data_IF_749808637721
#
_entry.id   IF_749808637721
#
_cell.length_a   1.000
_cell.length_b   1.000
_cell.length_c   1.000
_cell.angle_alpha   90.00
_cell.angle_beta   90.00
_cell.angle_gamma   90.00
#
_symmetry.space_group_name_H-M   'P 1'
#
loop_
_entity.id
_entity.type
_entity.pdbx_description
1 polymer ?
#
# COMPACT_ATOMS: atom_id res chain seq x y z
N UNK A 1 -41.15 -9.53 -7.08
CA UNK A 1 -40.72 -8.39 -7.25
C UNK A 1 -39.64 -8.24 -5.96
N UNK A 2 -38.05 -7.56 -6.30
CA UNK A 2 -37.18 -7.45 -5.42
C UNK A 2 -37.79 -6.61 -4.52
N UNK A 3 -36.84 -6.88 -3.39
CA UNK A 3 -37.76 -5.83 -2.21
C UNK A 3 -36.58 -4.06 -2.73
N UNK A 4 -36.95 -3.02 -1.99
CA UNK A 4 -36.39 -1.71 -2.05
C UNK A 4 -34.25 -2.05 -1.52
N UNK A 5 -34.58 -2.79 -0.76
CA UNK A 5 -33.06 -3.03 -0.13
C UNK A 5 -31.84 -3.89 -1.02
N UNK A 6 -32.93 -4.91 -1.55
CA UNK A 6 -31.75 -6.04 -3.37
C UNK A 6 -32.19 -4.61 -4.47
N UNK A 7 -33.45 -3.89 -4.81
CA UNK A 7 -32.92 -3.40 -5.97
C UNK A 7 -31.71 -2.02 -5.73
N UNK A 8 -31.49 -1.50 -4.33
CA UNK A 8 -30.35 -0.89 -3.69
C UNK A 8 -28.89 -1.44 -3.89
N UNK A 9 -29.22 -2.61 -3.41
CA UNK A 9 -27.93 -3.30 -3.64
C UNK A 9 -27.62 -3.71 -5.01
N UNK A 10 -28.81 -4.12 -6.40
CA UNK A 10 -28.07 -3.98 -7.04
C UNK A 10 -27.16 -3.33 -8.03
N UNK A 11 -27.94 -1.76 -8.00
CA UNK A 11 -27.39 -0.20 -8.04
C UNK A 11 -26.03 0.18 -7.77
N UNK A 12 -25.50 -0.99 -6.36
CA UNK A 12 -24.42 -0.64 -5.71
C UNK A 12 -23.51 -1.60 -6.55
N UNK A 13 -23.82 -2.76 -6.74
CA UNK A 13 -22.91 -3.60 -7.50
C UNK A 13 -22.82 -3.50 -9.10
N UNK A 14 -24.03 -3.27 -9.97
CA UNK A 14 -23.68 -2.22 -11.07
C UNK A 14 -22.46 -0.73 -10.91
N UNK A 15 -22.47 -0.40 -10.47
CA UNK A 15 -21.78 1.16 -9.72
C UNK A 15 -20.09 0.50 -9.99
N UNK A 16 -20.03 -0.43 -8.97
CA UNK A 16 -18.66 -1.05 -8.91
C UNK A 16 -18.20 -2.03 -9.48
N UNK A 17 -18.72 -2.60 -10.66
CA UNK A 17 -18.54 -3.58 -11.74
C UNK A 17 -18.11 -2.56 -13.00
N UNK A 18 -18.70 -1.37 -13.47
CA UNK A 18 -18.25 -0.41 -14.10
C UNK A 18 -17.52 0.48 -13.84
N UNK A 19 -16.99 0.62 -12.49
CA UNK A 19 -15.75 1.12 -11.45
C UNK A 19 -14.44 0.48 -11.91
N UNK A 20 -14.86 -0.76 -11.53
CA UNK A 20 -13.65 -1.71 -12.02
C UNK A 20 -13.46 -2.15 -13.36
N UNK A 21 -14.30 -2.08 -14.18
CA UNK A 21 -13.91 -1.99 -15.65
C UNK A 21 -13.50 -1.05 -16.63
N UNK A 22 -13.86 0.50 -15.64
CA UNK A 22 -12.94 1.17 -16.16
C UNK A 22 -11.42 1.66 -15.68
N UNK A 23 -11.07 0.91 -14.57
CA UNK A 23 -9.91 0.59 -13.70
C UNK A 23 -9.13 0.02 -14.95
N UNK A 24 -9.32 -1.27 -15.39
CA UNK A 24 -9.14 -1.97 -16.20
C UNK A 24 -8.93 -1.68 -17.71
N UNK A 25 -9.60 -0.57 -18.39
CA UNK A 25 -9.90 -0.14 -19.45
C UNK A 25 -8.38 1.25 -19.33
N UNK A 26 -8.44 1.71 -18.36
CA UNK A 26 -7.01 2.10 -17.99
C UNK A 26 -5.98 1.60 -18.22
N UNK A 27 -5.62 0.37 -16.97
CA UNK A 27 -4.71 0.13 -17.07
C UNK A 27 -4.00 -0.69 -17.91
N UNK A 28 -5.54 -1.24 -19.24
CA UNK A 28 -5.05 -2.04 -20.70
C UNK A 28 -4.12 -0.92 -21.81
N UNK A 29 -5.13 0.79 -21.14
CA UNK A 29 -4.66 1.59 -22.34
C UNK A 29 -3.27 1.94 -22.28
N UNK A 30 -3.00 2.31 -20.77
CA UNK A 30 -1.07 3.02 -20.88
C UNK A 30 0.08 1.51 -20.42
N UNK A 31 -1.06 0.18 -20.32
CA UNK A 31 -0.44 -0.85 -20.47
C UNK A 31 1.27 -1.16 -21.44
N UNK A 32 2.31 -1.37 -21.78
CA UNK A 32 2.83 -1.13 -22.62
C UNK A 32 3.24 -2.61 -22.99
N UNK A 33 3.38 -3.94 -22.28
CA UNK A 33 3.60 -5.14 -22.20
C UNK A 33 2.04 -5.53 -22.89
N UNK A 34 2.10 -5.86 -24.50
CA UNK A 34 0.92 -6.88 -24.83
C UNK A 34 0.30 -7.97 -24.79
N UNK A 35 1.37 -8.65 -23.63
CA UNK A 35 0.59 -9.83 -23.11
C UNK A 35 -0.54 -9.38 -21.67
N UNK A 36 -0.15 -8.63 -20.54
CA UNK A 36 -0.43 -7.90 -19.83
C UNK A 36 -1.94 -6.83 -20.43
N UNK A 37 -1.63 -6.04 -21.48
CA UNK A 37 -2.25 -4.93 -22.02
C UNK A 37 -3.83 -6.27 -22.44
N UNK A 38 -3.67 -7.34 -22.73
CA UNK A 38 -4.96 -8.27 -23.70
C UNK A 38 -5.52 -8.46 -22.18
N UNK A 39 -4.86 -9.06 -20.94
CA UNK A 39 -5.44 -9.33 -19.81
C UNK A 39 -5.91 -8.35 -19.48
N UNK A 40 -5.51 -7.42 -19.02
CA UNK A 40 -6.39 -6.19 -18.59
C UNK A 40 -7.72 -5.91 -18.98
N UNK A 41 -7.46 -6.01 -20.32
CA UNK A 41 -9.01 -5.93 -21.64
C UNK A 41 -9.35 -7.08 -21.11
N UNK A 42 -9.38 -8.41 -21.26
CA UNK A 42 -10.21 -9.62 -21.02
C UNK A 42 -11.17 -8.99 -19.36
N UNK A 43 -10.37 -8.86 -18.18
CA UNK A 43 -11.36 -8.37 -17.64
C UNK A 43 -11.44 -7.05 -17.45
N UNK A 44 -11.36 -6.55 -18.06
CA UNK A 44 -12.43 -5.44 -18.63
C UNK A 44 -13.49 -5.71 -18.74
N UNK A 45 -13.49 -6.65 -20.06
CA UNK A 45 -14.72 -7.17 -20.63
C UNK A 45 -15.35 -7.95 -19.90
N UNK A 46 -14.77 -8.82 -18.99
CA UNK A 46 -15.78 -10.05 -17.87
C UNK A 46 -16.63 -8.80 -16.60
N UNK A 47 -15.94 -7.73 -16.19
CA UNK A 47 -16.32 -6.64 -15.36
C UNK A 47 -18.06 -6.18 -16.15
N UNK A 48 -17.91 -5.69 -17.45
CA UNK A 48 -19.05 -4.96 -18.43
C UNK A 48 -19.81 -6.08 -18.49
N UNK A 49 -19.86 -7.83 -18.69
CA UNK A 49 -20.34 -8.48 -18.50
C UNK A 49 -21.45 -9.09 -17.03
N UNK A 50 -20.52 -8.37 -16.27
CA UNK A 50 -21.19 -8.75 -14.68
C UNK A 50 -22.21 -7.40 -14.45
N UNK A 51 -21.61 -6.28 -15.47
CA UNK A 51 -22.55 -5.37 -14.90
C UNK A 51 -23.37 -5.22 -15.73
N UNK A 52 -24.00 -6.28 -17.09
CA UNK A 52 -24.89 -6.38 -17.79
C UNK A 52 -26.11 -7.43 -16.77
N UNK A 53 -25.21 -8.28 -16.19
CA UNK A 53 -26.38 -8.95 -15.32
C UNK A 53 -27.22 -7.98 -13.86
N UNK A 54 -26.49 -7.46 -13.61
CA UNK A 54 -26.92 -6.50 -12.21
C UNK A 54 -28.03 -5.36 -13.40
N UNK A 55 -27.50 -5.17 -14.31
CA UNK A 55 -28.13 -4.18 -15.32
C UNK A 55 -30.01 -4.65 -15.70
N UNK A 56 -29.73 -6.59 -16.03
CA UNK A 56 -30.77 -6.94 -16.28
C UNK A 56 -31.49 -7.51 -15.34
N UNK A 57 -30.83 -7.55 -13.58
CA UNK A 57 -31.93 -7.64 -12.50
C UNK A 57 -32.75 -5.93 -12.53
N UNK A 58 -32.01 -5.17 -12.87
CA UNK A 58 -32.87 -3.91 -12.79
C UNK A 58 -33.94 -3.66 -13.39
N UNK A 59 -33.44 -4.17 -14.69
CA UNK A 59 -34.76 -4.18 -15.86
C UNK A 59 -35.86 -4.95 -15.79
N UNK A 60 -35.38 -6.34 -15.36
CA UNK A 60 -36.61 -6.68 -14.56
C UNK A 60 -37.46 -6.38 -13.68
N UNK A 61 -36.88 -5.57 -12.64
CA UNK A 61 -37.70 -4.46 -11.72
C UNK A 61 -38.29 -3.94 -12.14
N UNK A 62 -38.05 -2.83 -13.40
CA UNK A 62 -38.69 -2.13 -13.89
C UNK A 62 -38.24 -1.04 -13.77
N UNK A 63 -36.82 -1.06 -12.93
CA UNK A 63 -36.06 -0.13 -12.49
C UNK A 63 -34.69 0.09 -13.70
N UNK A 64 -34.91 1.68 -14.64
CA UNK A 64 -33.83 1.80 -15.52
C UNK A 64 -32.83 2.24 -14.86
N UNK A 65 -30.83 2.05 -14.84
CA UNK A 65 -30.28 2.81 -14.13
C UNK A 65 -30.10 4.15 -14.51
N UNK A 66 -29.45 4.85 -13.99
CA UNK A 66 -29.23 6.01 -14.22
C UNK A 66 -27.66 5.99 -14.88
N UNK A 67 -27.26 6.86 -16.29
CA UNK A 67 -25.81 6.79 -16.36
C UNK A 67 -24.98 6.78 -15.12
N UNK A 68 -23.73 5.50 -15.26
CA UNK A 68 -23.40 5.71 -14.05
C UNK A 68 -22.16 7.09 -14.24
N UNK A 69 -21.64 7.31 -12.86
CA UNK A 69 -20.77 8.60 -12.34
C UNK A 69 -19.65 7.71 -11.71
N UNK A 70 -18.48 8.10 -12.27
CA UNK A 70 -17.54 6.83 -11.94
C UNK A 70 -16.75 7.80 -10.33
N UNK A 71 -16.78 6.73 -9.40
CA UNK A 71 -16.63 7.37 -8.22
C UNK A 71 -14.84 7.65 -8.28
N UNK A 72 -15.36 8.76 -7.01
CA UNK A 72 -13.70 9.87 -6.59
C UNK A 72 -12.79 8.61 -6.50
N UNK A 73 -12.63 7.26 -6.06
CA UNK A 73 -12.00 6.35 -6.08
C UNK A 73 -11.46 5.67 -7.43
N UNK A 74 -12.16 5.68 -7.89
CA UNK A 74 -11.69 5.11 -9.60
C UNK A 74 -11.18 6.44 -10.58
N UNK A 75 -11.99 7.18 -10.28
CA UNK A 75 -10.97 8.88 -11.12
C UNK A 75 -9.95 8.90 -10.60
N UNK A 76 -9.34 9.22 -9.32
CA UNK A 76 -7.88 8.68 -8.68
C UNK A 76 -7.05 7.74 -9.45
N UNK A 77 -8.01 6.76 -9.27
CA UNK A 77 -7.00 5.23 -9.70
C UNK A 77 -6.65 5.53 -11.13
N UNK A 78 -7.70 6.00 -12.11
CA UNK A 78 -7.39 6.63 -13.27
C UNK A 78 -6.27 7.51 -13.46
N UNK A 79 -6.19 8.23 -13.18
CA UNK A 79 -5.25 9.10 -12.85
C UNK A 79 -4.01 8.79 -12.34
N UNK A 80 -3.58 8.52 -11.21
CA UNK A 80 -2.46 7.97 -11.01
C UNK A 80 -2.00 6.53 -12.08
N UNK A 81 -2.93 6.18 -12.77
CA UNK A 81 -2.19 4.85 -13.55
C UNK A 81 -2.19 5.90 -14.96
N UNK A 82 -2.25 6.72 -15.00
CA UNK A 82 -2.09 7.22 -16.55
C UNK A 82 -0.67 8.39 -15.97
N UNK A 83 -0.45 8.94 -14.92
CA UNK A 83 0.26 9.69 -14.31
C UNK A 83 2.23 8.51 -14.08
N UNK A 84 1.67 7.66 -13.66
CA UNK A 84 2.55 7.31 -12.73
C UNK A 84 2.89 5.62 -13.50
N UNK A 85 2.20 5.19 -14.15
CA UNK A 85 1.83 4.20 -15.06
C UNK A 85 1.08 2.64 -14.00
N UNK A 86 0.83 1.83 -14.68
CA UNK A 86 0.05 0.52 -13.68
C UNK A 86 0.65 0.04 -12.63
N UNK A 87 2.21 -0.22 -12.60
CA UNK A 87 3.04 -0.69 -11.26
C UNK A 87 2.69 0.21 -10.09
N UNK A 88 2.30 1.26 -10.40
CA UNK A 88 1.81 2.03 -8.74
C UNK A 88 0.45 1.16 -8.33
N UNK A 89 -0.39 0.90 -9.12
CA UNK A 89 -1.77 0.55 -9.07
C UNK A 89 -2.30 -0.42 -8.51
N UNK A 90 -1.71 -1.53 -9.58
CA UNK A 90 -1.68 -2.64 -9.50
C UNK A 90 -1.89 -3.74 -8.28
N UNK A 91 -1.01 -3.01 -7.51
CA UNK A 91 -0.86 -3.82 -5.91
C UNK A 91 -2.21 -3.39 -4.95
N UNK A 92 -2.72 -1.80 -4.98
CA UNK A 92 -3.95 -1.32 -4.67
C UNK A 92 -5.37 -2.14 -5.47
N UNK A 93 -5.19 -2.31 -6.66
CA UNK A 93 -6.56 -2.68 -7.39
C UNK A 93 -6.16 -4.77 -6.69
N UNK A 94 -4.86 -5.30 -6.95
CA UNK A 94 -5.20 -6.38 -6.63
C UNK A 94 -5.58 -6.85 -5.00
N UNK A 95 -5.39 -5.79 -4.34
CA UNK A 95 -5.79 -6.09 -2.71
C UNK A 95 -7.45 -5.71 -2.60
N UNK A 96 -7.61 -5.02 -3.70
CA UNK A 96 -9.41 -4.67 -3.52
C UNK A 96 -9.88 -5.55 -4.08
N UNK A 97 -9.41 -6.38 -5.00
CA UNK A 97 -9.94 -7.98 -5.38
C UNK A 97 -10.37 -9.26 -5.18
N UNK A 98 -9.19 -8.81 -4.08
CA UNK A 98 -9.01 -10.23 -2.85
C UNK A 98 -9.63 -9.88 -1.84
N UNK A 99 -9.98 -8.75 -1.33
CA UNK A 99 -10.76 -8.08 -0.30
C UNK A 99 -12.02 -8.79 -0.70
N UNK A 100 -13.01 -8.42 -2.21
CA UNK A 100 -14.16 -8.94 -2.86
C UNK A 100 -14.36 -9.82 -3.14
N UNK A 101 -13.24 -10.99 -3.26
CA UNK A 101 -13.54 -11.78 -4.07
C UNK A 101 -14.92 -13.07 -3.42
N UNK A 102 -15.32 -12.93 -2.64
CA UNK A 102 -16.54 -13.45 -1.85
C UNK A 102 -17.61 -12.69 -1.96
N UNK A 103 -17.57 -11.57 -2.38
CA UNK A 103 -19.00 -10.50 -2.63
C UNK A 103 -19.90 -11.22 -2.98
N UNK A 104 -20.31 -12.51 -3.75
CA UNK A 104 -21.19 -12.78 -4.67
C UNK A 104 -21.58 -14.72 -3.96
N UNK A 105 -20.67 -15.13 -2.99
CA UNK A 105 -21.01 -16.01 -2.59
C UNK A 105 -22.26 -16.47 -2.01
N UNK A 106 -22.75 -15.37 -1.58
CA UNK A 106 -23.99 -15.37 -0.74
C UNK A 106 -25.23 -15.05 -1.59
N UNK A 107 -25.17 -14.54 -2.93
CA UNK A 107 -25.77 -14.24 -3.61
C UNK A 107 -26.67 -15.58 -4.43
N UNK A 108 -28.33 -15.15 -4.19
CA UNK A 108 -28.51 -16.68 -5.46
C UNK A 108 -28.94 -16.04 -6.59
N UNK A 109 -28.38 -17.17 -7.11
CA UNK A 109 -28.31 -17.28 -9.05
C UNK A 109 -27.06 -16.23 -9.39
N UNK A 110 -25.86 -16.43 -8.31
CA UNK A 110 -25.00 -15.52 -8.97
C UNK A 110 -23.65 -16.74 -8.63
N UNK A 111 -24.04 -17.56 -9.09
CA UNK A 111 -22.36 -18.88 -9.00
C UNK A 111 -21.54 -18.45 -9.76
N UNK A 112 -21.88 -18.31 -11.23
CA UNK A 112 -20.66 -18.04 -12.15
C UNK A 112 -20.07 -16.87 -12.30
N UNK A 113 -20.61 -15.98 -11.66
CA UNK A 113 -20.01 -14.70 -11.40
C UNK A 113 -19.49 -14.70 -9.86
N UNK A 114 -19.49 -15.37 -8.78
CA UNK A 114 -18.43 -15.68 -7.98
C UNK A 114 -17.15 -16.21 -7.99
N UNK A 115 -17.86 -17.54 -8.96
CA UNK A 115 -16.15 -18.52 -9.92
C UNK A 115 -15.47 -17.55 -10.30
N UNK A 116 -16.07 -16.43 -11.05
CA UNK A 116 -15.30 -15.58 -11.85
C UNK A 116 -14.49 -14.63 -11.11
N UNK A 117 -14.91 -13.90 -10.06
CA UNK A 117 -14.61 -12.71 -9.00
C UNK A 117 -13.41 -13.67 -8.22
N UNK A 118 -13.14 -14.68 -8.15
CA UNK A 118 -12.07 -15.71 -7.19
C UNK A 118 -11.26 -15.46 -8.38
N UNK A 119 -11.56 -15.87 -9.73
CA UNK A 119 -10.56 -16.25 -11.03
C UNK A 119 -9.71 -14.60 -11.08
N UNK A 120 -10.57 -13.52 -11.35
CA UNK A 120 -10.20 -11.91 -11.53
C UNK A 120 -9.01 -11.90 -10.39
N UNK A 121 -9.29 -11.92 -8.89
CA UNK A 121 -8.76 -11.95 -7.98
C UNK A 121 -7.42 -12.66 -8.10
N UNK A 122 -7.11 -13.95 -8.13
CA UNK A 122 -6.38 -14.53 -8.40
C UNK A 122 -5.58 -13.81 -9.68
N UNK A 123 -5.98 -13.99 -10.67
CA UNK A 123 -5.31 -13.37 -12.16
C UNK A 123 -4.81 -11.70 -12.03
N UNK A 124 -4.99 -10.90 -11.27
CA UNK A 124 -4.75 -9.96 -10.60
C UNK A 124 -3.25 -9.71 -9.78
N UNK A 125 -3.72 -10.61 -8.42
CA UNK A 125 -2.56 -11.19 -7.71
C UNK A 125 -1.52 -11.46 -8.53
N UNK A 126 -1.64 -11.99 -9.46
CA UNK A 126 -0.01 -12.98 -10.35
C UNK A 126 0.59 -12.01 -10.79
N UNK A 127 -0.27 -10.75 -11.86
CA UNK A 127 0.11 -9.87 -12.12
C UNK A 127 0.90 -8.86 -11.40
N UNK A 128 0.24 -8.46 -10.21
CA UNK A 128 0.74 -7.51 -9.17
C UNK A 128 2.18 -8.04 -8.50
N UNK A 129 2.34 -9.35 -8.58
CA UNK A 129 3.53 -9.90 -8.03
C UNK A 129 4.60 -10.38 -9.14
N UNK A 130 4.03 -10.24 -10.09
CA UNK A 130 5.28 -10.62 -11.39
C UNK A 130 5.88 -9.33 -11.63
N UNK A 131 7.15 -8.64 -11.04
CA UNK A 131 8.14 -7.60 -12.07
C UNK A 131 9.13 -8.63 -11.91
N UNK A 132 8.91 -8.38 -13.83
CA UNK A 132 9.89 -9.54 -14.26
C UNK A 132 11.53 -8.96 -14.04
N UNK A 133 12.18 -10.08 -14.20
CA UNK A 133 13.67 -10.04 -14.24
C UNK A 133 13.53 -11.16 -15.42
N UNK A 134 14.39 -10.94 -17.17
CA UNK A 134 13.77 -11.89 -17.77
C UNK A 134 15.31 -13.06 -17.94
N UNK A 135 14.19 -13.84 -17.45
CA UNK A 135 14.88 -16.00 -17.58
C UNK A 135 15.06 -16.47 -16.15
N UNK A 136 14.46 -17.47 -16.16
CA UNK A 136 14.23 -18.83 -15.29
C UNK A 136 13.00 -19.62 -15.25
N UNK A 137 12.15 -20.93 -15.24
CA UNK A 137 11.97 -21.36 -14.53
C UNK A 137 10.47 -21.67 -14.03
N UNK A 138 9.82 -22.30 -14.90
CA UNK A 138 8.59 -22.17 -14.24
C UNK A 138 8.18 -22.86 -13.18
N UNK A 139 8.53 -22.72 -12.18
CA UNK A 139 8.61 -23.34 -10.71
C UNK A 139 8.90 -22.47 -9.75
N UNK A 140 9.37 -21.46 -10.14
CA UNK A 140 9.45 -20.06 -9.18
C UNK A 140 8.07 -19.30 -9.24
N UNK A 141 7.81 -19.40 -9.81
CA UNK A 141 5.58 -18.82 -9.93
C UNK A 141 4.57 -19.03 -9.11
N UNK A 142 4.71 -20.44 -8.65
CA UNK A 142 3.85 -21.33 -7.69
C UNK A 142 4.61 -20.93 -6.08
N UNK A 143 5.63 -20.68 -5.85
CA UNK A 143 6.69 -20.52 -4.54
C UNK A 143 5.95 -18.91 -4.44
N UNK A 144 6.33 -18.16 -5.20
CA UNK A 144 6.06 -16.81 -5.14
C UNK A 144 4.67 -16.23 -4.63
N UNK A 145 3.62 -17.45 -4.59
CA UNK A 145 2.21 -17.43 -4.26
C UNK A 145 1.98 -17.75 -3.01
N UNK A 146 2.92 -18.74 -2.45
CA UNK A 146 2.69 -19.22 -0.59
C UNK A 146 3.10 -18.75 0.15
N UNK A 147 4.32 -17.54 -0.22
CA UNK A 147 5.17 -17.01 0.72
C UNK A 147 4.05 -15.82 1.46
N UNK A 148 3.20 -15.56 1.30
CA UNK A 148 2.29 -14.63 1.09
C UNK A 148 1.12 -14.67 2.44
N UNK A 149 2.03 -14.84 3.52
CA UNK A 149 1.35 -15.10 4.77
C UNK A 149 2.64 -14.21 5.69
N UNK A 150 3.95 -14.01 5.11
CA UNK A 150 4.78 -13.41 6.05
C UNK A 150 5.59 -12.75 5.23
N UNK A 151 5.46 -11.17 4.81
CA UNK A 151 6.98 -10.32 4.33
C UNK A 151 6.85 -9.70 3.28
N UNK A 152 6.68 -7.71 3.23
CA UNK A 152 7.10 -7.09 2.57
C UNK A 152 7.58 -7.32 0.98
N UNK A 153 6.69 -6.41 -0.12
CA UNK A 153 7.34 -5.56 -0.68
C UNK A 153 6.95 -4.53 -1.33
N UNK A 154 5.36 -4.54 -1.46
CA UNK A 154 4.45 -3.55 -3.18
C UNK A 154 3.78 -2.28 -2.22
N UNK A 155 2.73 -3.45 -1.13
CA UNK A 155 1.83 -2.16 0.22
C UNK A 155 2.39 -1.69 0.91
N UNK A 156 3.84 -2.04 0.89
CA UNK A 156 4.46 -1.39 2.49
C UNK A 156 5.71 -0.41 2.36
N UNK A 157 6.01 -0.30 0.58
CA UNK A 157 6.46 0.67 0.55
C UNK A 157 5.70 1.94 0.09
N UNK A 158 4.32 2.30 -0.27
CA UNK A 158 3.77 3.13 -0.69
C UNK A 158 2.82 3.57 1.08
N UNK A 159 2.24 2.66 1.63
CA UNK A 159 2.24 3.18 2.84
C UNK A 159 3.02 3.73 3.57
N UNK A 160 4.64 3.44 3.62
CA UNK A 160 5.27 4.10 4.06
C UNK A 160 5.74 5.42 3.52
N UNK A 161 5.51 5.58 2.09
CA UNK A 161 5.77 6.55 1.73
C UNK A 161 4.85 7.82 2.31
N UNK A 162 3.05 7.60 2.51
CA UNK A 162 2.47 8.15 2.68
C UNK A 162 2.67 8.43 4.25
N UNK A 163 3.10 7.41 4.96
CA UNK A 163 3.45 7.71 6.41
C UNK A 163 4.67 8.75 6.71
N UNK A 164 5.30 9.10 5.52
CA UNK A 164 6.37 9.88 5.59
C UNK A 164 5.95 11.62 5.42
N UNK A 165 4.73 11.08 4.03
CA UNK A 165 4.73 12.74 4.33
C UNK A 165 3.90 13.14 5.24
N UNK A 166 2.85 12.58 5.59
CA UNK A 166 1.93 12.29 6.76
C UNK A 166 3.07 13.38 7.96
N UNK A 167 3.88 12.14 8.41
CA UNK A 167 4.79 13.16 9.25
C UNK A 167 5.75 14.12 9.46
N UNK A 168 5.57 14.66 7.65
CA UNK A 168 6.51 15.70 7.78
C UNK A 168 5.17 17.11 8.22
N UNK A 169 4.05 16.87 7.45
CA UNK A 169 2.80 17.27 7.52
C UNK A 169 2.53 17.47 8.88
N UNK A 170 2.47 16.50 9.77
CA UNK A 170 1.24 16.76 11.13
C UNK A 170 2.77 17.55 11.49
N UNK A 171 4.03 16.50 12.31
CA UNK A 171 5.28 17.27 12.77
C UNK A 171 5.64 18.93 12.91
N UNK A 172 5.76 19.10 11.69
CA UNK A 172 5.99 20.78 11.06
C UNK A 172 4.67 21.47 11.53
N UNK A 173 3.30 20.99 11.12
CA UNK A 173 2.35 21.78 11.29
C UNK A 173 2.06 22.18 13.05
N UNK A 174 2.08 21.14 13.77
CA UNK A 174 2.01 21.49 14.91
C UNK A 174 3.31 22.29 15.07
N UNK A 175 4.74 22.47 14.89
CA UNK A 175 5.52 22.74 15.52
C UNK A 175 5.61 24.76 15.25
N UNK A 176 4.81 24.62 14.10
CA UNK A 176 5.07 25.98 13.49
C UNK A 176 3.64 26.80 14.55
N UNK A 177 2.93 25.47 14.75
CA UNK A 177 1.27 26.53 15.43
C UNK A 177 1.86 26.19 16.87
N UNK A 178 2.45 25.48 17.60
CA UNK A 178 3.36 25.93 18.81
C UNK A 178 3.91 27.13 19.03
N UNK A 179 4.70 27.43 18.07
CA UNK A 179 5.62 28.59 18.08
C UNK A 179 4.86 29.88 17.50
N UNK A 180 3.57 29.92 16.44
CA UNK A 180 2.52 30.96 16.27
C UNK A 180 1.81 30.83 17.57
N UNK A 181 1.49 30.00 18.68
CA UNK A 181 0.75 30.17 19.50
C UNK A 181 1.37 31.03 20.83
N UNK A 182 2.93 31.10 21.04
CA UNK A 182 3.68 31.76 21.53
C UNK A 182 3.54 33.41 21.46
N UNK A 183 3.04 33.71 20.30
CA UNK A 183 2.96 34.65 19.96
C UNK A 183 4.67 35.58 19.19
N UNK A 184 5.09 34.99 18.46
CA UNK A 184 6.55 34.86 18.19
C UNK A 184 6.00 35.82 16.55
N UNK A 185 6.93 36.43 15.43
CA UNK A 185 7.01 36.97 14.92
C UNK A 185 7.16 35.97 13.72
N UNK A 186 6.37 36.53 12.50
CA UNK A 186 6.68 35.84 11.29
C UNK A 186 8.08 35.41 10.68
N UNK A 187 8.84 36.57 11.04
CA UNK A 187 10.31 35.46 10.70
C UNK A 187 10.51 34.13 11.53
N UNK A 188 10.67 34.60 12.69
CA UNK A 188 11.13 32.98 13.86
C UNK A 188 9.74 32.03 13.35
N UNK A 189 8.64 32.27 13.30
CA UNK A 189 8.08 31.17 12.62
C UNK A 189 8.49 30.58 11.46
N UNK A 190 8.76 31.06 10.51
CA UNK A 190 9.64 30.80 9.25
C UNK A 190 10.73 29.75 9.19
N UNK A 191 11.50 30.39 10.29
CA UNK A 191 12.96 29.75 10.10
C UNK A 191 12.19 28.68 11.28
N UNK A 192 11.70 28.72 12.19
CA UNK A 192 11.56 27.68 12.93
C UNK A 192 11.07 26.33 11.96
N UNK A 193 9.64 26.42 10.82
CA UNK A 193 9.66 26.12 10.19
C UNK A 193 10.60 25.28 8.98
N UNK A 194 10.97 26.39 8.71
CA UNK A 194 12.40 25.14 7.96
C UNK A 194 13.56 24.70 8.39
N UNK A 195 13.93 25.09 9.61
CA UNK A 195 14.73 24.21 10.71
C UNK A 195 13.96 22.96 11.04
N UNK A 196 12.64 22.87 11.04
CA UNK A 196 11.74 22.27 11.55
C UNK A 196 11.77 20.90 10.48
N UNK A 197 11.97 21.47 9.35
CA UNK A 197 11.63 20.80 7.84
C UNK A 197 13.11 19.94 7.68
N UNK A 198 14.25 20.69 7.68
CA UNK A 198 15.17 19.77 7.27
C UNK A 198 15.81 19.07 8.28
N UNK A 199 15.64 19.46 9.86
CA UNK A 199 15.70 18.40 10.61
C UNK A 199 15.09 17.14 10.79
N UNK A 200 13.93 17.56 10.67
CA UNK A 200 12.68 16.28 10.41
C UNK A 200 13.26 15.51 9.70
N UNK A 201 13.43 16.06 8.24
CA UNK A 201 13.86 15.35 7.10
C UNK A 201 14.81 14.56 7.06
N UNK A 202 16.02 14.92 7.83
CA UNK A 202 17.39 14.34 7.51
C UNK A 202 17.23 13.31 8.91
N UNK A 203 16.57 13.34 10.12
CA UNK A 203 16.07 12.64 11.05
C UNK A 203 15.54 11.77 10.67
N UNK A 204 14.37 11.38 9.87
CA UNK A 204 13.64 10.58 8.97
C UNK A 204 14.48 9.45 7.80
N UNK A 205 15.39 10.70 7.03
CA UNK A 205 16.49 9.80 6.06
C UNK A 205 17.14 9.13 6.71
N UNK A 206 18.05 9.21 7.73
CA UNK A 206 18.72 8.49 8.86
C UNK A 206 17.99 7.62 9.69
N UNK A 207 16.84 7.32 10.16
CA UNK A 207 16.21 6.59 10.62
C UNK A 207 15.71 5.64 9.30
N UNK A 208 15.54 6.09 8.41
CA UNK A 208 15.12 4.77 7.28
C UNK A 208 16.28 4.17 6.66
N UNK A 209 17.60 5.01 6.57
CA UNK A 209 18.75 3.98 6.24
C UNK A 209 19.28 3.20 7.26
N UNK A 210 18.89 3.69 8.56
CA UNK A 210 19.34 2.92 9.36
C UNK A 210 19.04 1.39 9.39
N UNK A 211 17.59 1.45 9.76
CA UNK A 211 16.51 0.66 9.37
C UNK A 211 16.60 -0.54 8.45
N UNK A 212 16.99 0.04 7.29
CA UNK A 212 17.11 -0.82 5.77
C UNK A 212 18.43 -1.55 6.04
N UNK A 213 19.31 -0.93 6.84
CA UNK A 213 20.65 -1.52 6.28
C UNK A 213 21.42 -2.53 7.65
N UNK A 214 20.19 -2.44 9.36
CA UNK A 214 20.08 -3.21 10.03
C UNK A 214 19.56 -4.65 9.53
N UNK A 215 18.62 -4.51 8.90
CA UNK A 215 17.34 -5.49 8.14
C UNK A 215 18.60 -6.54 7.42
N UNK A 216 18.80 -5.74 6.61
CA UNK A 216 19.94 -6.07 5.72
C UNK A 216 21.52 -6.98 6.46
N UNK A 217 22.09 -6.39 6.97
CA UNK A 217 23.11 -7.06 8.02
C UNK A 217 22.57 -8.12 8.65
N UNK A 218 21.37 -8.17 9.45
CA UNK A 218 20.75 -9.15 10.19
C UNK A 218 20.77 -10.63 9.29
N UNK A 219 19.77 -9.71 7.79
CA UNK A 219 19.81 -10.80 6.56
C UNK A 219 21.35 -12.00 6.64
N UNK A 220 22.04 -10.80 6.29
CA UNK A 220 23.30 -11.55 5.76
C UNK A 220 24.26 -12.67 6.42
N UNK A 221 23.55 -12.36 8.43
CA UNK A 221 24.62 -12.36 9.06
C UNK A 221 23.61 -14.13 9.34
N UNK A 222 22.16 -14.39 9.20
CA UNK A 222 21.77 -15.60 9.15
C UNK A 222 21.95 -15.96 8.15
N UNK A 223 21.97 -15.80 6.86
CA UNK A 223 22.42 -16.68 5.51
C UNK A 223 23.96 -17.10 5.84
N UNK A 224 24.61 -16.70 6.62
CA UNK A 224 25.80 -16.93 6.46
C UNK A 224 26.21 -17.57 7.32
N UNK A 225 25.27 -17.66 8.33
CA UNK A 225 24.96 -18.81 9.66
C UNK A 225 24.30 -20.25 8.96
N UNK A 226 23.40 -19.70 8.40
CA UNK A 226 22.77 -21.16 7.76
C UNK A 226 23.93 -22.26 6.84
N UNK A 227 24.29 -21.02 5.88
CA UNK A 227 25.54 -21.26 5.28
C UNK A 227 26.54 -22.54 5.59
N UNK A 228 26.94 -22.35 6.94
CA UNK A 228 28.20 -22.61 7.97
C UNK A 228 27.17 -24.20 8.24
N UNK A 229 26.15 -23.92 8.98
CA UNK A 229 25.16 -24.91 9.69
C UNK A 229 25.03 -26.02 8.10
N UNK A 230 25.01 -25.55 6.71
CA UNK A 230 24.92 -26.38 5.76
C UNK A 230 26.06 -27.12 5.40
N UNK A 231 27.00 -26.74 6.00
CA UNK A 231 28.62 -27.44 5.42
C UNK A 231 28.78 -28.61 6.73
N UNK A 232 28.54 -27.94 8.35
CA UNK A 232 29.40 -28.18 9.21
C UNK A 232 28.40 -29.41 9.80
N UNK A 233 26.78 -29.40 9.56
CA UNK A 233 25.88 -30.25 10.23
C UNK A 233 25.10 -30.39 8.94
N UNK A 234 25.26 -31.15 7.82
CA UNK A 234 24.18 -31.25 7.28
C UNK A 234 23.24 -32.16 7.22
N UNK A 235 23.04 -33.11 8.38
CA UNK A 235 22.31 -34.05 8.76
C UNK A 235 21.05 -33.64 9.46
N UNK A 236 21.37 -32.36 10.37
CA UNK A 236 21.05 -31.70 10.69
C UNK A 236 19.98 -30.78 10.03
N UNK A 237 20.24 -30.16 9.28
CA UNK A 237 19.73 -29.36 8.41
C UNK A 237 18.39 -30.19 7.81
N UNK A 238 18.93 -31.10 6.65
CA UNK A 238 18.02 -32.03 6.55
C UNK A 238 16.90 -32.25 7.05
N UNK A 239 17.30 -32.67 8.81
CA UNK A 239 16.39 -33.11 9.41
C UNK A 239 14.81 -31.92 9.72
N UNK A 240 15.76 -30.38 10.35
CA UNK A 240 14.88 -29.54 10.45
C UNK A 240 13.91 -29.20 9.34
N UNK A 241 14.46 -29.50 7.80
CA UNK A 241 13.95 -29.15 6.51
C UNK A 241 12.74 -30.28 6.52
N UNK A 242 13.04 -31.54 6.83
CA UNK A 242 11.74 -32.59 6.81
C UNK A 242 10.72 -31.73 8.12
N UNK A 243 10.94 -31.47 9.29
CA UNK A 243 10.40 -30.45 10.15
C UNK A 243 9.49 -29.68 9.77
N UNK A 244 9.69 -29.08 8.89
CA UNK A 244 9.57 -27.25 8.60
C UNK A 244 8.30 -28.42 7.14
N UNK A 245 8.27 -28.98 6.46
CA UNK A 245 7.66 -29.27 5.73
C UNK A 245 6.57 -30.68 6.12
N UNK A 246 6.80 -31.48 7.44
CA UNK A 246 5.97 -31.83 8.39
C UNK A 246 4.82 -30.99 8.67
N UNK A 247 5.44 -29.37 9.25
CA UNK A 247 4.67 -28.70 10.03
C UNK A 247 3.52 -27.83 9.16
N UNK A 248 3.85 -28.11 7.48
CA UNK A 248 2.64 -27.59 6.23
C UNK A 248 2.01 -29.02 6.36
N UNK A 249 2.21 -29.70 6.42
CA UNK A 249 1.16 -31.05 6.26
C UNK A 249 1.72 -31.64 5.82
N UNK A 250 2.72 -32.31 5.11
CA UNK A 250 3.48 -33.48 4.57
C UNK A 250 3.56 -34.39 5.11
N UNK A 251 3.53 -35.84 4.92
CA UNK A 251 3.01 -36.75 5.50
C UNK A 251 4.89 -36.87 5.58
N UNK A 252 5.30 -37.60 7.02
CA UNK A 252 6.63 -37.75 7.17
C UNK A 252 7.86 -38.57 6.36
N UNK A 253 6.93 -39.40 5.94
CA UNK A 253 8.00 -40.24 4.83
C UNK A 253 8.55 -39.23 3.70
N UNK A 254 6.95 -38.74 3.39
CA UNK A 254 7.21 -37.96 1.75
C UNK A 254 7.75 -36.87 2.20
N UNK A 255 8.05 -35.80 3.70
CA UNK A 255 8.71 -34.61 3.69
C UNK A 255 10.32 -35.15 4.05
N UNK A 256 10.78 -36.31 4.69
CA UNK A 256 11.76 -36.70 4.40
C UNK A 256 12.94 -36.66 3.18
N UNK A 257 11.71 -37.59 2.26
CA UNK A 257 12.48 -37.59 0.75
C UNK A 257 12.24 -36.16 0.08
N UNK A 258 11.23 -35.53 0.19
CA UNK A 258 12.00 -33.94 -0.20
C UNK A 258 12.86 -33.45 0.19
N UNK A 259 12.93 -33.81 1.54
CA UNK A 259 14.10 -32.75 2.41
C UNK A 259 15.34 -33.72 1.67
N UNK A 260 15.52 -34.85 1.71
CA UNK A 260 17.14 -35.58 1.16
C UNK A 260 16.82 -34.80 -0.52
N UNK A 261 15.84 -34.74 -1.32
CA UNK A 261 16.00 -34.50 -2.70
C UNK A 261 16.86 -32.71 -2.81
N UNK A 262 16.17 -32.19 -1.75
CA UNK A 262 16.59 -30.80 -2.03
C UNK A 262 17.64 -30.59 -1.35
N UNK A 263 18.48 -31.12 -0.19
CA UNK A 263 19.47 -31.05 0.16
C UNK A 263 20.83 -31.75 -0.85
N UNK A 264 20.39 -32.51 -1.87
CA UNK A 264 21.59 -32.63 -2.77
C UNK A 264 22.43 -31.95 -3.40
N UNK A 265 21.91 -30.68 -3.63
CA UNK A 265 21.97 -29.25 -4.24
C UNK A 265 22.28 -28.40 -2.71
N UNK A 266 23.33 -27.82 -2.61
CA UNK A 266 23.27 -26.53 -1.39
C UNK A 266 23.27 -25.49 -1.61
N UNK A 267 23.50 -25.03 -3.02
CA UNK A 267 22.54 -23.72 -3.47
C UNK A 267 21.06 -23.72 -3.13
N UNK A 268 20.42 -25.05 -3.85
CA UNK A 268 19.22 -24.96 -3.56
C UNK A 268 18.35 -25.02 -1.95
N UNK A 269 19.16 -25.85 -1.14
CA UNK A 269 18.88 -26.02 0.50
C UNK A 269 19.08 -24.88 0.77
N UNK A 270 20.63 -24.09 0.44
CA UNK A 270 20.67 -22.66 1.38
C UNK A 270 19.46 -22.31 1.19
N UNK A 271 19.11 -21.88 -0.31
CA UNK A 271 17.95 -20.75 -0.85
C UNK A 271 16.27 -21.55 0.04
N UNK A 272 16.12 -22.83 0.09
CA UNK A 272 15.11 -23.32 0.68
C UNK A 272 14.68 -23.04 1.99
N UNK A 273 16.21 -23.15 2.70
CA UNK A 273 16.04 -23.44 3.92
C UNK A 273 16.20 -21.50 4.61
N UNK A 274 16.21 -20.81 3.85
CA UNK A 274 16.69 -19.35 3.92
C UNK A 274 15.33 -18.52 3.67
N UNK A 275 14.17 -19.32 2.34
CA UNK A 275 13.07 -18.84 2.82
C UNK A 275 12.30 -19.53 4.26
N UNK A 276 12.50 -20.61 4.25
CA UNK A 276 11.09 -21.98 4.49
C UNK A 276 11.23 -21.49 6.48
N UNK A 277 12.39 -21.90 6.83
CA UNK A 277 13.31 -21.05 8.15
C UNK A 277 13.16 -19.74 8.52
N UNK A 278 13.96 -19.14 7.59
CA UNK A 278 14.03 -17.66 8.08
C UNK A 278 13.40 -16.73 7.46
N UNK A 279 12.25 -16.88 6.52
CA UNK A 279 11.58 -16.23 5.98
C UNK A 279 12.05 -15.20 4.90
N UNK A 280 13.46 -15.47 4.59
CA UNK A 280 14.64 -14.49 3.79
C UNK A 280 14.20 -15.23 2.39
N UNK A 281 14.19 -13.59 1.23
CA UNK A 281 14.08 -14.09 -0.20
C UNK A 281 16.11 -14.06 0.30
N UNK A 282 17.06 -14.45 -0.44
CA UNK A 282 18.35 -14.05 -0.36
C UNK A 282 18.58 -13.45 -1.48
N UNK A 283 17.70 -13.68 -2.41
CA UNK A 283 17.90 -12.48 -3.86
C UNK A 283 17.55 -11.04 -3.50
N UNK A 284 16.84 -11.06 -2.19
CA UNK A 284 16.27 -9.68 -2.14
C UNK A 284 16.30 -9.44 -0.74
N UNK A 285 17.42 -9.12 -0.57
CA UNK A 285 18.02 -8.57 1.29
C UNK A 285 17.11 -7.37 1.61
N UNK A 286 16.04 -6.93 0.97
CA UNK A 286 15.31 -5.45 1.55
C UNK A 286 15.59 -4.45 1.19
N UNK A 287 16.11 -3.99 -0.46
CA UNK A 287 15.94 -2.86 -1.61
C UNK A 287 17.50 -2.27 -1.51
N UNK A 288 17.71 -0.66 -1.47
CA UNK A 288 18.88 -0.14 -1.39
C UNK A 288 18.96 1.09 -0.21
N UNK A 289 19.57 0.84 1.10
CA UNK A 289 19.28 2.12 2.04
C UNK A 289 19.23 3.31 1.35
N UNK A 290 20.02 3.74 0.59
CA UNK A 290 20.39 5.12 0.43
C UNK A 290 19.48 5.58 -0.25
N UNK A 291 18.33 4.78 -1.51
CA UNK A 291 17.38 4.85 -1.80
C UNK A 291 15.99 5.24 -1.05
N UNK A 292 15.83 4.43 0.00
CA UNK A 292 15.02 4.65 1.01
C UNK A 292 14.95 5.86 1.49
N UNK A 293 16.55 5.90 2.40
CA UNK A 293 16.82 7.25 2.48
C UNK A 293 16.34 8.28 2.14
N UNK A 294 16.69 8.45 0.38
CA UNK A 294 16.67 9.79 -0.03
C UNK A 294 15.22 10.29 -0.39
N UNK A 295 13.78 8.87 -0.58
CA UNK A 295 12.64 8.93 -0.60
C UNK A 295 11.82 9.47 0.49
N UNK A 296 12.23 8.88 2.04
CA UNK A 296 12.01 9.43 3.05
C UNK A 296 12.33 11.02 3.11
N UNK A 297 13.43 11.67 2.91
CA UNK A 297 13.68 12.79 3.37
C UNK A 297 12.96 13.50 2.00
N UNK A 298 12.55 13.16 0.90
CA UNK A 298 11.59 14.22 -0.46
C UNK A 298 10.28 14.13 0.46
N UNK A 299 10.05 12.72 1.07
CA UNK A 299 8.32 13.22 0.89
C UNK A 299 8.20 13.57 2.78
N UNK A 300 8.75 13.62 3.47
CA UNK A 300 8.89 14.27 4.68
C UNK A 300 8.98 16.03 4.26
N UNK A 301 9.83 16.33 3.82
CA UNK A 301 10.31 17.71 3.09
C UNK A 301 9.04 18.07 2.38
N UNK A 302 8.52 17.14 1.66
CA UNK A 302 7.37 17.57 0.70
C UNK A 302 5.88 18.07 1.47
N UNK A 303 5.64 17.10 2.70
CA UNK A 303 4.69 17.23 4.02
C UNK A 303 4.80 18.28 4.40
N UNK A 304 6.26 18.53 5.07
CA UNK A 304 6.54 19.74 5.94
C UNK A 304 6.70 21.28 5.07
N UNK A 305 6.40 21.39 3.96
CA UNK A 305 6.40 22.25 3.13
C UNK A 305 4.60 23.09 2.91
N UNK A 306 3.58 22.16 3.41
CA UNK A 306 2.14 22.58 3.54
C UNK A 306 2.07 23.40 4.45
N UNK A 307 2.06 23.64 5.84
CA UNK A 307 2.36 24.43 6.73
C UNK A 307 3.52 25.73 6.83
N UNK A 308 4.67 25.40 6.00
CA UNK A 308 5.12 26.42 6.23
C UNK A 308 5.45 27.03 4.87
N UNK A 309 4.97 26.94 3.81
CA UNK A 309 4.86 27.60 2.41
C UNK A 309 3.93 29.06 2.53
N UNK A 310 2.69 28.96 3.44
CA UNK A 310 2.40 30.32 3.95
C UNK A 310 3.08 31.38 3.90
N UNK A 311 4.02 30.94 5.26
CA UNK A 311 4.55 32.06 5.69
C UNK A 311 6.27 32.86 4.66
N UNK A 312 6.03 32.37 3.56
CA UNK A 312 7.08 32.80 2.66
C UNK A 312 6.45 34.16 2.01
N UNK A 313 5.19 34.38 2.02
CA UNK A 313 4.02 35.40 0.85
C UNK A 313 3.54 36.24 2.22
N UNK A 314 2.60 35.36 2.90
CA UNK A 314 1.73 36.05 4.15
C UNK A 314 2.46 36.18 5.24
N UNK A 315 1.61 37.10 5.97
CA UNK A 315 2.05 37.71 7.59
C UNK A 315 0.83 37.24 8.27
N UNK A 316 1.44 37.19 9.75
CA UNK A 316 0.64 37.42 10.87
C UNK A 316 -0.71 36.33 10.90
N UNK A 317 -2.04 36.68 11.47
CA UNK A 317 -3.25 36.03 11.30
C UNK A 317 -3.25 35.44 9.84
N UNK A 318 -3.12 36.20 8.70
CA UNK A 318 -3.25 36.04 7.66
C UNK A 318 -2.51 34.50 7.32
N UNK A 319 -1.12 34.60 7.57
CA UNK A 319 -0.18 33.48 7.78
C UNK A 319 -0.79 32.25 8.12
N UNK A 320 -1.64 32.17 8.98
CA UNK A 320 -1.34 31.07 9.70
C UNK A 320 -3.02 30.58 9.38
N UNK A 321 -3.74 31.39 9.19
CA UNK A 321 -4.90 30.85 8.73
C UNK A 321 -4.61 29.98 7.15
N UNK A 322 -3.86 30.92 6.17
CA UNK A 322 -3.67 29.68 5.00
C UNK A 322 -2.57 28.39 5.62
N UNK A 323 -1.90 28.77 6.41
CA UNK A 323 -1.14 27.86 6.66
C UNK A 323 -1.71 26.94 7.46
N UNK A 324 -2.80 26.50 8.30
CA UNK A 324 -4.36 25.81 8.50
C UNK A 324 -5.09 25.30 7.62
N UNK A 325 -5.45 26.18 6.38
CA UNK A 325 -6.18 25.78 5.38
C UNK A 325 -5.30 24.86 4.65
N UNK A 326 -3.99 25.02 3.85
CA UNK A 326 -3.15 24.10 3.63
C UNK A 326 -2.71 23.17 4.05
N UNK A 327 -2.61 22.90 5.27
CA UNK A 327 -2.10 21.95 6.15
C UNK A 327 -3.15 20.52 6.08
N UNK A 328 -4.74 21.31 6.22
CA UNK A 328 -6.00 20.63 5.92
C UNK A 328 -6.19 20.14 4.94
N UNK A 329 -6.02 20.98 3.50
CA UNK A 329 -6.12 20.57 2.29
C UNK A 329 -4.88 19.54 2.51
N UNK A 330 -3.71 19.42 3.06
CA UNK A 330 -2.43 17.65 2.75
C UNK A 330 -3.05 16.83 3.66
N UNK A 331 -4.09 16.66 4.92
CA UNK A 331 -4.11 16.03 5.12
C UNK A 331 -5.28 15.03 4.96
N UNK A 332 -5.82 15.86 4.30
CA UNK A 332 -7.37 15.35 3.10
C UNK A 332 -6.51 14.56 2.47
N UNK A 333 -5.97 15.06 1.61
CA UNK A 333 -5.03 14.30 0.41
C UNK A 333 -4.00 12.81 0.89
N UNK A 334 -3.62 12.92 2.32
CA UNK A 334 -2.86 11.83 2.58
C UNK A 334 -4.04 10.84 2.95
N UNK A 335 -5.54 11.89 3.83
CA UNK A 335 -6.78 10.63 4.41
C UNK A 335 -7.45 9.80 2.94
N UNK A 336 -7.67 10.54 1.74
CA UNK A 336 -7.69 10.33 0.74
C UNK A 336 -7.04 8.91 -0.15
N UNK A 337 -5.90 9.55 0.48
CA UNK A 337 -4.50 8.19 -0.39
C UNK A 337 -4.58 6.78 0.59
N UNK A 338 -4.29 7.36 1.81
CA UNK A 338 -4.81 6.39 2.61
C UNK A 338 -5.75 5.05 2.49
N UNK A 339 -6.82 6.07 2.39
CA UNK A 339 -8.15 4.88 2.09
C UNK A 339 -7.92 4.34 1.14
N UNK A 340 -7.31 4.54 -0.22
CA UNK A 340 -6.91 3.13 -0.78
C UNK A 340 -6.83 2.24 -0.46
N UNK A 341 -5.98 1.59 0.61
CA UNK A 341 -5.42 0.63 1.17
C UNK A 341 -5.95 0.05 2.29
N UNK A 342 -6.92 0.88 2.84
CA UNK A 342 -7.76 0.13 3.99
C UNK A 342 -8.92 -0.07 3.57
N UNK A 343 -9.74 0.25 2.78
CA UNK A 343 -10.85 -0.35 2.15
C UNK A 343 -11.83 0.50 2.99
N UNK A 344 -11.56 1.85 3.62
CA UNK A 344 -12.58 2.81 4.35
C UNK A 344 -12.92 3.57 3.23
N UNK A 345 -13.96 4.46 3.34
CA UNK A 345 -14.11 5.35 2.59
C UNK A 345 -13.43 6.51 2.51
N UNK A 346 -13.51 7.29 1.20
CA UNK A 346 -12.43 8.37 1.00
C UNK A 346 -12.69 9.55 1.97
N UNK A 347 -13.80 9.84 2.16
CA UNK A 347 -14.61 10.93 2.99
C UNK A 347 -14.03 10.87 4.22
N UNK A 348 -14.34 9.63 5.11
CA UNK A 348 -14.36 9.04 6.12
C UNK A 348 -12.68 9.39 6.88
N UNK A 349 -11.92 8.96 5.89
CA UNK A 349 -10.24 8.78 6.20
C UNK A 349 -9.55 10.37 5.87
N UNK A 350 -10.38 11.33 5.38
CA UNK A 350 -10.13 12.22 4.52
C UNK A 350 -10.39 13.36 6.29
N UNK A 351 -11.55 12.97 6.67
CA UNK A 351 -11.91 14.16 8.08
C UNK A 351 -11.36 13.64 8.89
N UNK A 352 -11.36 12.29 9.20
CA UNK A 352 -10.22 11.61 10.25
C UNK A 352 -8.96 12.44 10.44
N UNK A 353 -8.51 12.42 9.26
CA UNK A 353 -6.96 12.59 9.39
C UNK A 353 -6.90 14.03 9.72
N UNK A 354 -7.90 14.91 9.06
CA UNK A 354 -8.20 16.47 9.11
C UNK A 354 -8.27 16.59 10.81
N UNK A 355 -9.08 16.13 11.35
CA UNK A 355 -10.04 16.54 12.78
C UNK A 355 -8.42 16.19 13.20
N UNK A 356 -7.90 14.71 13.70
CA UNK A 356 -6.43 14.37 14.35
C UNK A 356 -5.27 15.78 14.06
N UNK A 357 -5.43 15.97 12.81
CA UNK A 357 -4.13 17.09 12.35
C UNK A 357 -4.31 18.72 13.28
N UNK A 358 -6.02 18.39 13.30
CA UNK A 358 -6.53 20.28 13.69
C UNK A 358 -6.56 19.98 15.03
N UNK A 359 -6.59 18.67 15.98
CA UNK A 359 -6.48 18.59 17.21
C UNK A 359 -5.05 18.88 17.59
N UNK A 360 -4.36 18.35 17.20
CA UNK A 360 -2.31 18.28 17.55
C UNK A 360 -2.47 19.51 17.22
N UNK A 361 -2.50 20.35 16.21
CA UNK A 361 -1.87 21.54 16.52
C UNK A 361 -2.26 22.42 17.20
N UNK A 362 -4.26 22.56 17.41
CA UNK A 362 -4.91 23.18 18.60
C UNK A 362 -3.91 22.76 20.05
N UNK A 363 -3.72 21.57 20.10
CA UNK A 363 -3.15 21.42 21.67
C UNK A 363 -2.08 22.03 21.71
N UNK A 364 -0.41 21.62 20.71
CA UNK A 364 0.85 22.21 20.46
C UNK A 364 0.30 23.90 20.43
N UNK A 365 -0.23 25.06 20.04
CA UNK A 365 -0.65 26.17 19.93
C UNK A 365 -1.03 26.47 21.40
N UNK A 366 -1.84 25.65 21.93
CA UNK A 366 -2.14 26.07 23.69
C UNK A 366 -0.87 25.93 24.31
N UNK A 367 -0.31 24.78 24.09
CA UNK A 367 1.10 24.64 24.49
C UNK A 367 1.92 26.19 24.78
N UNK A 368 2.11 26.18 23.37
CA UNK A 368 2.73 27.64 23.03
C UNK A 368 2.03 29.13 23.66
N UNK A 369 1.00 28.63 23.95
CA UNK A 369 0.33 30.26 24.61
C UNK A 369 1.02 30.32 25.78
N UNK A 370 0.64 28.73 26.52
CA UNK A 370 1.19 28.80 27.71
C UNK A 370 2.54 29.17 28.10
N UNK A 371 3.67 28.51 27.28
CA UNK A 371 4.63 28.56 27.74
C UNK A 371 5.43 30.30 27.53
N UNK A 372 4.56 31.08 26.28
CA UNK A 372 4.82 32.32 25.97
C UNK A 372 4.86 32.71 26.92
N UNK A 373 3.16 32.48 27.72
CA UNK A 373 3.20 33.76 28.75
C UNK A 373 3.97 33.57 30.22
N UNK A 374 5.08 32.38 30.41
CA UNK A 374 5.59 32.36 31.56
C UNK A 374 7.09 32.42 30.91
N UNK A 375 7.38 32.46 29.53
CA UNK A 375 8.81 32.83 28.88
C UNK A 375 9.26 34.32 28.88
N UNK A 376 8.01 35.35 28.71
CA UNK A 376 8.06 36.76 28.79
C UNK A 376 8.03 37.31 29.42
#
# INVERSE_FOLDING_TARGET
>A
MASAQEINRFRRNLADELDSAAVYDTLSAVEKDDERRRIFAELAASEREHASVWREKLAANGVTPRPHRRSAKTRLLQVLTRTFGPSLVLPTVAAAEYADRDRYAREPGAERLSAQEQQHAAIVQAIAANKREPGHGHGEAIGAAESWHKGVTSGNDLRAAVLGANDGLVSNFCLIMGVAGAGSVNRTILLTGLAGLVAGACSMALGEWLSVTNARELARTQLAKEADELEHTPDAERHELALIYQAKGVEPDEARRVAAQIMRNKDEALNTLAREELGIDPKELGGNPWSAAAVSFCLFSLGAAFPTAPFLWAHGVTAIAQSVALSACGLALVGVFTSLFNGRSATFSAFRQIVIGLAAAAFTAGAGRLLGVSLS
#
